data_IF_364423413394
#
_entry.id   IF_364423413394
#
_cell.length_a   1.000
_cell.length_b   1.000
_cell.length_c   1.000
_cell.angle_alpha   90.00
_cell.angle_beta   90.00
_cell.angle_gamma   90.00
#
_symmetry.space_group_name_H-M   'P 1'
#
loop_
_entity.id
_entity.type
_entity.pdbx_description
1 polymer ?
#
# COMPACT_ATOMS: atom_id res chain seq x y z
N UNK A 1 13.80 -4.30 20.93
CA UNK A 1 13.29 -5.18 19.82
C UNK A 1 12.46 -6.67 20.44
N UNK A 2 11.38 -6.10 20.75
CA UNK A 2 11.27 -7.36 21.71
C UNK A 2 10.78 -8.68 21.42
N UNK A 3 10.23 -8.92 19.62
CA UNK A 3 10.27 -10.21 19.36
C UNK A 3 11.59 -11.14 18.67
N UNK A 4 13.07 -9.61 18.51
CA UNK A 4 13.68 -10.18 18.56
C UNK A 4 14.74 -10.20 19.39
N UNK A 5 14.71 -9.93 20.50
CA UNK A 5 14.72 -10.22 22.20
C UNK A 5 14.38 -11.07 22.89
N UNK A 6 13.65 -11.56 22.04
CA UNK A 6 12.54 -13.06 22.23
C UNK A 6 11.55 -12.78 23.62
N UNK A 7 11.44 -11.34 23.86
CA UNK A 7 10.43 -11.06 25.41
C UNK A 7 8.68 -11.01 24.90
N UNK A 8 9.01 -11.04 23.70
CA UNK A 8 7.38 -11.16 22.84
C UNK A 8 7.62 -12.41 21.44
N UNK A 9 6.23 -12.82 21.54
CA UNK A 9 6.11 -14.25 20.30
C UNK A 9 5.73 -13.03 18.84
N UNK A 10 5.05 -12.04 19.02
CA UNK A 10 4.69 -11.26 17.72
C UNK A 10 5.01 -9.57 18.37
N UNK A 11 4.50 -8.88 17.43
CA UNK A 11 4.39 -7.32 17.77
C UNK A 11 2.76 -6.72 17.20
N UNK A 12 2.66 -7.20 16.16
CA UNK A 12 1.43 -6.93 14.80
C UNK A 12 0.63 -8.48 14.49
N UNK A 13 -0.38 -8.22 14.24
CA UNK A 13 -1.38 -9.04 13.56
C UNK A 13 -1.43 -9.16 12.04
N UNK A 14 -1.03 -7.99 11.74
CA UNK A 14 -0.81 -7.55 10.08
C UNK A 14 -0.12 -6.83 9.57
N UNK A 15 0.83 -6.98 8.38
CA UNK A 15 1.91 -5.63 7.95
C UNK A 15 1.43 -5.20 6.19
N UNK A 16 1.07 -4.42 6.02
CA UNK A 16 1.24 -3.97 4.48
C UNK A 16 2.46 -3.47 4.09
N UNK A 17 2.89 -3.88 2.84
CA UNK A 17 3.83 -4.00 1.80
C UNK A 17 3.55 -3.66 0.41
N UNK A 18 4.66 -3.82 -0.57
CA UNK A 18 4.03 -3.78 -1.75
C UNK A 18 5.09 -2.21 -2.51
N UNK A 19 4.85 -1.75 -3.72
CA UNK A 19 5.59 -0.87 -4.64
C UNK A 19 4.87 0.39 -4.73
N UNK A 20 5.63 1.28 -3.94
CA UNK A 20 4.93 2.94 -4.33
C UNK A 20 4.13 3.32 -5.62
N UNK A 21 3.24 3.88 -5.36
CA UNK A 21 1.92 4.04 -6.88
C UNK A 21 1.78 3.00 -7.31
N UNK A 22 1.71 1.52 -7.09
CA UNK A 22 0.77 0.31 -7.55
C UNK A 22 0.21 -0.16 -6.65
N UNK A 23 0.10 -1.88 -6.69
CA UNK A 23 -0.38 -2.49 -5.54
C UNK A 23 -0.05 -2.52 -4.25
N UNK A 24 -1.17 -2.79 -3.04
CA UNK A 24 -0.98 -2.81 -2.23
C UNK A 24 -1.00 -4.31 -1.73
N UNK A 25 -0.29 -4.97 -0.66
CA UNK A 25 -0.31 -6.06 -0.28
C UNK A 25 -0.70 -5.86 0.84
N UNK A 26 -0.94 -6.92 1.74
CA UNK A 26 -1.57 -7.18 3.11
C UNK A 26 -1.45 -8.52 3.58
N UNK A 27 -0.42 -8.83 4.82
CA UNK A 27 -0.21 -10.39 5.28
C UNK A 27 -1.12 -10.50 6.91
N UNK A 28 -1.40 -11.35 7.04
CA UNK A 28 -1.63 -11.89 8.37
C UNK A 28 -0.62 -12.86 9.63
N UNK A 29 0.12 -13.21 8.54
CA UNK A 29 1.32 -14.14 9.26
C UNK A 29 1.23 -14.95 8.15
N UNK A 30 0.29 -16.03 7.77
CA UNK A 30 -0.07 -16.96 7.37
C UNK A 30 -0.38 -16.61 5.56
N UNK A 31 -1.83 -16.05 5.38
CA UNK A 31 -2.11 -15.66 3.66
C UNK A 31 -1.71 -14.27 3.97
N UNK A 32 -1.34 -14.13 2.63
CA UNK A 32 -1.28 -12.93 1.62
C UNK A 32 -1.80 -12.38 0.78
N UNK A 33 -2.22 -11.15 0.43
CA UNK A 33 -3.17 -10.83 -0.69
C UNK A 33 -2.93 -9.55 -1.10
N UNK A 34 -2.64 -9.23 -2.67
CA UNK A 34 -1.99 -8.49 -3.28
C UNK A 34 -3.37 -8.04 -4.05
N UNK A 35 -3.67 -6.26 -3.48
CA UNK A 35 -4.89 -5.34 -4.30
C UNK A 35 -3.98 -4.59 -5.30
N UNK A 36 -4.42 -5.20 -6.28
CA UNK A 36 -4.21 -4.06 -7.52
C UNK A 36 -4.91 -2.42 -7.60
N UNK A 37 -3.95 -2.00 -7.78
CA UNK A 37 -4.77 -0.47 -8.35
C UNK A 37 -5.44 -0.02 -9.63
N UNK A 38 -5.86 0.77 -9.09
CA UNK A 38 -6.64 1.39 -10.56
C UNK A 38 -5.66 2.63 -10.87
N UNK A 39 -5.16 2.32 -12.51
CA UNK A 39 -4.31 3.18 -13.09
C UNK A 39 -4.75 4.54 -13.24
N UNK A 40 -6.02 4.80 -13.41
CA UNK A 40 -6.83 5.55 -13.96
C UNK A 40 -6.82 6.68 -12.42
N UNK A 41 -6.45 6.57 -11.38
CA UNK A 41 -6.65 7.10 -9.87
C UNK A 41 -5.18 7.46 -9.92
N UNK A 42 -4.99 8.97 -9.47
CA UNK A 42 -3.22 9.16 -9.16
C UNK A 42 -3.03 8.43 -7.88
N UNK A 43 -1.77 8.26 -7.88
CA UNK A 43 -1.15 7.86 -6.25
C UNK A 43 -0.49 9.47 -6.01
N UNK A 44 -0.74 9.76 -4.29
CA UNK A 44 -1.28 10.64 -4.37
C UNK A 44 0.70 10.31 -3.32
N UNK A 45 1.44 11.83 -3.34
CA UNK A 45 2.85 11.61 -2.51
C UNK A 45 2.65 12.92 -1.53
N UNK A 46 2.88 12.58 -0.67
CA UNK A 46 3.26 13.24 1.02
C UNK A 46 4.34 13.36 1.16
N UNK A 47 4.88 14.65 1.26
CA UNK A 47 6.65 14.65 1.75
C UNK A 47 6.59 15.88 2.61
N UNK A 48 7.71 15.82 3.61
CA UNK A 48 7.95 17.34 3.86
C UNK A 48 9.20 18.30 3.34
N UNK A 49 9.64 17.40 2.19
CA UNK A 49 10.44 17.99 1.23
C UNK A 49 9.72 18.05 -0.10
N UNK A 50 9.83 19.03 -1.05
CA UNK A 50 9.09 19.16 -1.95
C UNK A 50 10.17 18.19 -3.22
N UNK A 51 9.93 16.58 -3.37
CA UNK A 51 10.54 15.75 -4.40
C UNK A 51 10.18 16.31 -5.99
N UNK A 52 11.24 16.96 -6.18
CA UNK A 52 10.85 16.92 -7.81
C UNK A 52 11.23 15.73 -9.21
N UNK A 53 11.15 14.61 -8.18
CA UNK A 53 11.70 13.41 -8.67
C UNK A 53 9.84 12.44 -8.75
N UNK A 54 9.58 11.73 -9.81
CA UNK A 54 9.25 10.65 -9.87
C UNK A 54 10.00 9.30 -9.42
N UNK A 55 9.56 9.12 -8.36
CA UNK A 55 9.80 7.68 -7.48
C UNK A 55 10.92 6.55 -8.39
N UNK A 56 10.05 6.70 -9.79
CA UNK A 56 10.50 5.39 -10.78
C UNK A 56 11.64 6.38 -11.71
N UNK A 57 12.04 7.27 -11.55
CA UNK A 57 12.77 8.05 -12.80
C UNK A 57 14.46 8.01 -12.31
N UNK A 58 14.68 7.01 -11.96
CA UNK A 58 16.22 7.07 -11.29
C UNK A 58 16.97 7.36 -11.93
N UNK A 59 18.15 8.46 -11.73
CA UNK A 59 18.78 9.51 -12.12
C UNK A 59 18.48 10.41 -13.46
N UNK A 60 17.02 10.41 -13.61
CA UNK A 60 16.94 11.31 -14.12
C UNK A 60 16.96 13.24 -13.78
N UNK A 61 16.96 14.05 -14.31
CA UNK A 61 17.04 15.41 -13.76
C UNK A 61 15.89 15.46 -13.34
N UNK A 62 15.72 16.31 -12.00
CA UNK A 62 14.10 16.55 -11.04
C UNK A 62 13.74 17.44 -12.51
N UNK A 63 12.34 16.89 -12.39
CA UNK A 63 10.82 17.95 -12.85
C UNK A 63 10.10 18.68 -11.90
N UNK A 64 9.98 19.44 -12.35
CA UNK A 64 8.76 20.14 -11.16
C UNK A 64 6.96 19.53 -11.02
N UNK A 65 7.06 19.43 -9.70
CA UNK A 65 5.32 19.24 -10.08
C UNK A 65 4.55 20.49 -10.06
N UNK A 66 3.66 20.68 -11.02
CA UNK A 66 3.17 22.21 -11.14
C UNK A 66 2.06 22.05 -10.87
N UNK A 67 1.21 20.92 -10.15
CA UNK A 67 0.12 20.86 -9.10
C UNK A 67 0.71 20.85 -8.08
N UNK A 68 1.65 20.86 -7.59
CA UNK A 68 2.34 20.54 -5.52
C UNK A 68 1.50 21.83 -4.85
N UNK A 69 0.43 21.18 -3.66
CA UNK A 69 -0.04 21.78 -2.60
C UNK A 69 1.02 21.46 -1.48
N UNK A 70 0.96 22.70 -0.78
CA UNK A 70 1.49 22.98 0.53
C UNK A 70 0.17 22.81 1.63
N UNK A 71 0.37 22.08 2.61
CA UNK A 71 -0.60 22.11 3.27
C UNK A 71 -0.97 20.86 4.59
N UNK A 72 -1.94 21.17 5.29
CA UNK A 72 -2.17 19.80 6.61
C UNK A 72 -3.25 18.64 5.45
N UNK A 73 -2.60 17.68 5.58
CA UNK A 73 -3.66 16.83 4.87
C UNK A 73 -3.46 15.41 5.22
N UNK A 74 -2.48 15.20 6.33
CA UNK A 74 -2.12 14.15 7.33
C UNK A 74 -2.23 13.86 8.41
N UNK A 75 -3.15 13.54 9.28
CA UNK A 75 -4.08 13.77 10.35
C UNK A 75 -2.20 13.31 11.58
N UNK A 76 -1.05 13.01 11.03
CA UNK A 76 -0.25 12.55 12.34
C UNK A 76 0.99 13.70 11.96
N UNK A 77 0.96 14.62 11.31
CA UNK A 77 1.93 15.62 11.17
C UNK A 77 1.85 16.98 11.48
N UNK A 78 2.16 17.14 12.61
CA UNK A 78 2.70 18.54 13.20
C UNK A 78 2.65 20.09 11.68
N UNK A 79 3.56 19.53 11.42
CA UNK A 79 3.43 20.96 10.42
C UNK A 79 2.85 20.40 9.06
N UNK A 80 2.80 21.35 8.29
CA UNK A 80 2.16 21.17 6.55
C UNK A 80 3.14 20.38 5.59
N UNK A 81 2.63 19.74 4.85
CA UNK A 81 3.72 18.90 3.85
C UNK A 81 2.94 19.22 2.04
N UNK A 82 3.92 18.89 1.57
CA UNK A 82 3.98 18.81 -0.01
C UNK A 82 3.01 17.29 -0.35
N UNK A 83 1.55 17.65 -0.99
CA UNK A 83 1.28 16.83 -1.44
C UNK A 83 1.36 17.07 -3.27
N UNK A 84 1.04 15.83 -4.00
CA UNK A 84 1.00 15.88 -5.27
C UNK A 84 0.66 14.34 -5.68
N UNK A 85 0.09 14.46 -7.03
CA UNK A 85 -0.56 13.08 -8.17
C UNK A 85 0.69 13.12 -8.82
N UNK A 86 1.12 11.59 -8.87
CA UNK A 86 1.57 11.01 -9.90
C UNK A 86 0.91 9.45 -10.33
N UNK A 87 1.39 9.36 -11.36
CA UNK A 87 0.72 8.26 -11.77
C UNK A 87 0.64 7.21 -11.47
N UNK A 88 -0.14 5.98 -11.30
CA UNK A 88 -0.15 4.94 -10.86
C UNK A 88 0.25 3.72 -11.37
N UNK A 89 1.32 2.79 -11.38
CA UNK A 89 1.94 1.86 -12.17
C UNK A 89 1.14 0.38 -11.75
N UNK A 90 0.60 0.26 -12.55
CA UNK A 90 0.20 -1.33 -12.71
C UNK A 90 1.01 -2.26 -12.48
N UNK A 91 1.01 -3.30 -11.39
CA UNK A 91 2.17 -4.84 -11.67
C UNK A 91 1.37 -5.47 -11.55
N UNK A 92 0.30 -5.67 -10.81
CA UNK A 92 -0.68 -6.95 -11.08
C UNK A 92 -2.48 -6.47 -11.80
N UNK A 93 -2.69 -7.13 -12.67
CA UNK A 93 -3.58 -7.30 -13.48
C UNK A 93 -5.03 -6.83 -12.51
N UNK A 94 -4.87 -8.35 -11.79
CA UNK A 94 -6.00 -9.30 -10.84
C UNK A 94 -5.53 -8.93 -9.48
N UNK A 95 -6.58 -8.95 -8.48
CA UNK A 95 -6.14 -9.91 -7.06
C UNK A 95 -5.63 -11.18 -7.04
N UNK A 96 -4.35 -11.48 -5.90
CA UNK A 96 -4.15 -12.47 -6.10
C UNK A 96 -3.74 -12.91 -4.80
N UNK A 97 -4.12 -14.23 -3.96
CA UNK A 97 -4.05 -14.50 -2.75
C UNK A 97 -3.15 -15.54 -2.77
N UNK A 98 -2.46 -15.80 -1.85
CA UNK A 98 -1.50 -17.27 -1.50
C UNK A 98 -1.73 -17.47 -0.06
N UNK A 99 -1.43 -18.49 0.56
CA UNK A 99 -1.28 -19.43 1.70
C UNK A 99 -0.21 -19.68 1.72
N UNK A 100 0.66 -18.83 2.63
CA UNK A 100 2.27 -18.88 2.57
C UNK A 100 2.74 -19.52 3.53
N UNK A 101 1.78 -20.64 4.74
CA UNK A 101 2.03 -21.49 4.92
C UNK A 101 2.47 -22.54 4.23
N UNK A 102 1.22 -23.09 3.57
CA UNK A 102 1.04 -24.34 2.42
C UNK A 102 2.50 -24.27 1.04
N UNK A 103 2.48 -22.96 0.89
CA UNK A 103 2.72 -22.52 -0.55
C UNK A 103 3.48 -20.80 -0.18
N UNK A 104 4.75 -21.13 0.14
CA UNK A 104 5.82 -20.46 0.65
C UNK A 104 6.45 -19.56 -0.16
N UNK A 105 6.38 -20.29 -2.01
CA UNK A 105 7.08 -19.93 -2.96
C UNK A 105 5.71 -19.61 -3.75
N UNK A 106 4.46 -19.23 -3.37
CA UNK A 106 3.41 -18.56 -3.79
C UNK A 106 3.05 -18.86 -5.14
N UNK A 107 3.33 -20.05 -5.81
CA UNK A 107 2.90 -20.74 -6.97
C UNK A 107 1.06 -21.05 -7.26
N UNK A 108 0.73 -21.54 -6.35
CA UNK A 108 -0.69 -21.09 -6.32
C UNK A 108 -1.92 -20.41 -5.77
N UNK A 109 -2.18 -19.76 -6.80
CA UNK A 109 -2.86 -18.56 -6.41
C UNK A 109 -4.24 -18.72 -6.29
N UNK A 110 -5.03 -18.82 -5.19
CA UNK A 110 -6.00 -18.47 -4.41
C UNK A 110 -7.28 -17.36 -4.61
N UNK A 111 -6.71 -16.29 -5.32
CA UNK A 111 -8.06 -15.51 -5.71
C UNK A 111 -9.16 -15.75 -6.54
N UNK A 112 -9.95 -15.62 -6.67
CA UNK A 112 -11.69 -16.12 -7.76
C UNK A 112 -12.06 -17.28 -7.47
N UNK A 113 -10.84 -18.04 -7.14
CA UNK A 113 -11.79 -19.25 -6.63
C UNK A 113 -12.93 -19.37 -5.37
N UNK A 114 -13.48 -18.23 -5.12
CA UNK A 114 -14.20 -18.17 -4.00
C UNK A 114 -13.85 -18.72 -2.69
N UNK A 115 -12.56 -18.35 -2.72
CA UNK A 115 -12.09 -18.20 -1.22
C UNK A 115 -12.64 -17.49 -0.05
N UNK A 116 -12.90 -17.91 1.27
CA UNK A 116 -13.45 -17.30 1.81
C UNK A 116 -12.17 -16.42 2.80
N UNK A 117 -11.28 -16.58 2.12
CA UNK A 117 -9.95 -15.25 2.84
C UNK A 117 -9.90 -14.51 1.90
N UNK A 118 -10.02 -14.21 0.93
CA UNK A 118 -9.76 -13.82 0.11
C UNK A 118 -10.38 -12.25 0.20
N UNK A 119 -12.00 -12.10 0.75
CA UNK A 119 -12.57 -11.30 1.73
C UNK A 119 -12.29 -11.10 2.91
N UNK A 120 -11.97 -12.13 3.45
CA UNK A 120 -11.25 -11.33 4.76
C UNK A 120 -10.16 -10.68 4.68
N UNK A 121 -9.36 -10.98 3.72
CA UNK A 121 -7.65 -10.69 3.57
C UNK A 121 -7.96 -9.07 3.20
N UNK A 122 -9.00 -8.73 2.13
CA UNK A 122 -9.50 -7.63 1.66
C UNK A 122 -9.80 -6.82 2.72
N UNK A 123 -10.79 -7.63 3.53
CA UNK A 123 -11.01 -6.76 4.67
C UNK A 123 -10.17 -5.98 5.65
N UNK A 124 -9.07 -7.26 6.09
CA UNK A 124 -8.17 -6.90 6.78
C UNK A 124 -7.22 -5.58 6.09
N UNK A 125 -7.13 -5.47 4.59
CA UNK A 125 -6.15 -4.27 4.01
C UNK A 125 -7.67 -3.52 4.70
N UNK A 126 -8.58 -3.17 4.38
CA UNK A 126 -8.55 -1.71 4.39
C UNK A 126 -9.14 -1.62 5.97
N UNK A 127 -9.44 -2.48 6.77
CA UNK A 127 -8.89 -2.06 8.72
C UNK A 127 -7.54 -1.82 8.88
N UNK A 128 -6.46 -2.37 8.04
CA UNK A 128 -4.88 -1.84 7.86
C UNK A 128 -5.15 -0.40 7.44
N UNK A 129 -5.69 -0.30 6.59
CA UNK A 129 -5.22 1.25 5.96
C UNK A 129 -6.36 2.28 7.12
N UNK A 130 -7.11 1.97 7.55
CA UNK A 130 -7.81 3.27 8.54
C UNK A 130 -7.09 3.40 9.96
N UNK A 131 -6.45 2.06 10.27
CA UNK A 131 -5.74 1.95 11.92
C UNK A 131 -4.31 3.50 11.28
N UNK A 132 -4.36 3.14 10.16
CA UNK A 132 -2.44 3.80 9.81
C UNK A 132 -2.90 5.29 9.23
N UNK A 133 -4.30 5.72 9.27
CA UNK A 133 -5.13 6.92 8.70
C UNK A 133 -4.72 7.15 7.78
N UNK A 134 -4.70 6.02 6.59
CA UNK A 134 -4.41 6.76 5.44
C UNK A 134 -5.38 7.27 4.41
N UNK A 135 -4.94 8.09 3.45
CA UNK A 135 -5.75 9.26 2.79
C UNK A 135 -7.27 8.76 2.06
N UNK A 136 -7.99 9.27 1.91
CA UNK A 136 -9.37 8.71 1.29
C UNK A 136 -8.52 8.12 -0.30
N UNK A 137 -8.08 8.67 -0.81
CA UNK A 137 -7.28 8.75 -1.83
C UNK A 137 -7.02 7.66 -2.07
N UNK A 138 -6.09 6.90 -1.36
CA UNK A 138 -5.57 5.62 -1.21
C UNK A 138 -6.84 4.34 -1.38
N UNK A 139 -8.13 4.62 -1.20
CA UNK A 139 -9.48 3.15 -0.87
C UNK A 139 -9.33 3.94 -2.45
N UNK A 140 -9.62 4.69 -2.72
CA UNK A 140 -9.84 4.94 -3.97
C UNK A 140 -9.38 4.56 -4.99
N UNK A 141 -8.46 5.06 -4.96
CA UNK A 141 -7.22 4.10 -6.09
C UNK A 141 -6.99 2.56 -6.17
N UNK A 142 -7.44 2.22 -4.75
CA UNK A 142 -7.75 0.74 -4.74
C UNK A 142 -8.83 0.30 -4.88
N UNK A 143 -9.89 0.73 -5.19
CA UNK A 143 -11.34 0.88 -5.64
C UNK A 143 -11.93 -0.10 -3.96
N UNK A 144 -11.74 -0.03 -3.22
CA UNK A 144 -11.89 -0.18 -1.65
C UNK A 144 -13.07 1.05 -1.19
N UNK A 145 -14.08 0.05 -0.41
CA UNK A 145 -14.47 1.11 0.52
C UNK A 145 -14.72 1.34 1.81
#
# INVERSE_FOLDING_TARGET
MPVITGTARAHRDWAIYGYWGSSVNVTDGKYTYFRPCDAEQPAESYSTMMLQMDPWDWFLPPQPHEDAESGRFLPYTDAPVWRYGLSSRVRHESPMLFNVDDDPLQEHDLAGNSDPNEQRMCELLVTALTEIKAPQSQFKRLGLR
#
